data_IF_506668619946
#
_entry.id   IF_506668619946
#
_cell.length_a   1.000
_cell.length_b   1.000
_cell.length_c   1.000
_cell.angle_alpha   90.00
_cell.angle_beta   90.00
_cell.angle_gamma   90.00
#
_symmetry.space_group_name_H-M   'P 1'
#
loop_
_entity.id
_entity.type
_entity.pdbx_description
1 polymer ?
#
# COMPACT_ATOMS: atom_id res chain seq x y z
N UNK A 1 -23.40 15.19 -12.71
CA UNK A 1 -23.13 15.47 -10.83
C UNK A 1 -22.44 14.56 -10.76
N UNK A 2 -20.88 14.78 -10.48
CA UNK A 2 -20.08 14.15 -10.22
C UNK A 2 -19.81 14.16 -8.75
N UNK A 3 -20.20 12.92 -7.67
CA UNK A 3 -19.96 12.67 -6.50
C UNK A 3 -18.42 13.38 -6.11
N UNK A 4 -17.97 14.13 -5.55
CA UNK A 4 -16.41 14.22 -4.41
C UNK A 4 -16.52 12.76 -3.76
N UNK A 5 -15.79 12.18 -4.86
CA UNK A 5 -15.09 10.73 -4.08
C UNK A 5 -14.01 10.71 -3.13
N UNK A 6 -14.82 11.15 -1.95
CA UNK A 6 -13.65 11.43 -0.56
C UNK A 6 -12.85 10.60 -0.48
N UNK A 7 -11.60 10.64 -1.16
CA UNK A 7 -10.72 9.12 -1.16
C UNK A 7 -9.76 9.38 0.28
N UNK A 8 -10.65 8.66 1.11
CA UNK A 8 -9.93 8.60 2.15
C UNK A 8 -8.55 7.52 1.71
N UNK A 9 -7.45 8.34 3.01
CA UNK A 9 -6.36 7.92 2.79
C UNK A 9 -6.32 6.59 3.11
N UNK A 10 -5.35 5.47 2.37
CA UNK A 10 -5.22 4.38 3.10
C UNK A 10 -4.68 4.47 4.48
N UNK A 11 -5.31 3.52 4.95
CA UNK A 11 -4.89 3.69 6.28
C UNK A 11 -3.67 3.17 6.81
N UNK A 12 -2.86 3.89 7.75
CA UNK A 12 -0.84 3.62 7.57
C UNK A 12 -0.80 2.69 7.93
N UNK A 13 -1.61 1.70 8.65
CA UNK A 13 -1.78 0.11 9.37
C UNK A 13 -1.75 -0.59 8.14
N UNK A 14 -1.64 -0.15 6.88
CA UNK A 14 -1.65 -1.20 5.55
C UNK A 14 -0.47 -1.11 5.04
N UNK A 15 0.28 -0.11 5.48
CA UNK A 15 1.89 0.27 5.37
C UNK A 15 2.32 -0.46 5.76
N UNK A 16 2.29 -0.91 7.14
CA UNK A 16 3.02 -1.48 8.03
C UNK A 16 2.78 -2.46 7.54
N UNK A 17 1.76 -3.57 7.42
CA UNK A 17 1.11 -4.91 6.93
C UNK A 17 1.78 -5.18 5.39
N UNK A 18 2.02 -4.13 4.99
CA UNK A 18 2.48 -4.43 3.62
C UNK A 18 4.28 -4.58 3.62
N UNK A 19 5.02 -4.04 4.77
CA UNK A 19 6.33 -3.93 5.06
C UNK A 19 6.32 -5.45 5.49
N UNK A 20 5.83 -5.48 6.32
CA UNK A 20 5.69 -7.19 6.96
C UNK A 20 5.59 -8.08 6.20
N UNK A 21 4.83 -8.53 5.51
CA UNK A 21 4.56 -9.13 4.18
C UNK A 21 5.76 -9.11 3.55
N UNK A 22 6.18 -8.01 2.91
CA UNK A 22 7.31 -8.05 1.99
C UNK A 22 8.31 -8.68 2.90
N UNK A 23 9.07 -8.66 4.38
CA UNK A 23 9.87 -8.75 5.32
C UNK A 23 10.01 -10.43 5.52
N UNK A 24 8.38 -10.85 6.03
CA UNK A 24 7.71 -12.40 5.56
C UNK A 24 8.55 -13.16 4.41
N UNK A 25 8.52 -12.71 3.57
CA UNK A 25 8.49 -13.57 2.07
C UNK A 25 9.50 -13.27 1.93
N UNK A 26 10.92 -12.17 2.05
CA UNK A 26 12.29 -12.51 2.07
C UNK A 26 12.84 -13.33 3.39
N UNK A 27 12.48 -13.39 4.52
CA UNK A 27 12.99 -14.56 5.97
C UNK A 27 12.58 -16.13 5.33
N UNK A 28 11.28 -16.44 4.80
CA UNK A 28 10.78 -17.27 4.08
C UNK A 28 10.94 -17.66 2.43
N UNK A 29 12.18 -17.46 2.23
CA UNK A 29 12.67 -17.53 0.55
C UNK A 29 12.92 -19.14 0.38
N UNK A 30 13.52 -19.39 1.60
CA UNK A 30 14.41 -20.83 1.20
C UNK A 30 13.65 -21.51 1.37
N UNK A 31 12.08 -21.40 1.94
CA UNK A 31 10.85 -22.51 2.21
C UNK A 31 9.94 -22.37 1.40
N UNK A 32 9.98 -21.15 0.14
CA UNK A 32 8.46 -21.30 -0.66
C UNK A 32 9.80 -21.56 -1.70
N UNK A 33 8.41 -21.91 -2.65
CA UNK A 33 9.08 -22.34 -3.93
C UNK A 33 9.13 -20.51 -4.70
N UNK A 34 10.27 -20.58 -5.75
CA UNK A 34 10.34 -19.22 -6.20
C UNK A 34 9.48 -18.83 -6.93
N UNK A 35 8.24 -19.22 -7.63
CA UNK A 35 7.29 -18.48 -8.03
C UNK A 35 6.55 -17.85 -6.71
N UNK A 36 5.88 -18.51 -6.21
CA UNK A 36 5.37 -18.15 -5.07
C UNK A 36 5.93 -16.56 -4.11
N UNK A 37 7.43 -17.17 -3.74
CA UNK A 37 8.20 -15.83 -3.51
C UNK A 37 8.28 -14.42 -4.26
N UNK A 38 8.59 -14.77 -5.45
CA UNK A 38 8.67 -13.47 -6.67
C UNK A 38 6.68 -12.73 -6.72
N UNK A 39 5.57 -13.90 -6.70
CA UNK A 39 4.59 -12.90 -6.70
C UNK A 39 3.76 -12.39 -5.45
N UNK A 40 4.69 -12.82 -4.04
CA UNK A 40 4.02 -12.49 -2.98
C UNK A 40 5.37 -11.26 -2.36
N UNK A 41 6.61 -11.46 -3.61
CA UNK A 41 7.59 -10.01 -3.08
C UNK A 41 6.77 -8.92 -4.10
N UNK A 42 6.49 -9.16 -4.99
CA UNK A 42 5.64 -8.35 -5.83
C UNK A 42 4.66 -7.56 -5.59
N UNK A 43 4.06 -8.62 -5.05
CA UNK A 43 2.51 -7.64 -4.50
C UNK A 43 2.48 -6.91 -3.41
N UNK A 44 3.57 -7.37 -2.25
CA UNK A 44 3.78 -6.58 -1.07
C UNK A 44 4.52 -5.26 -1.33
N UNK A 45 5.50 -4.98 -2.54
CA UNK A 45 6.18 -4.01 -2.85
C UNK A 45 5.03 -3.11 -3.59
N UNK A 46 3.82 -3.81 -4.49
CA UNK A 46 3.41 -2.92 -5.21
C UNK A 46 1.94 -2.39 -4.20
N UNK A 47 2.05 -3.06 -3.01
CA UNK A 47 0.77 -2.56 -2.21
C UNK A 47 1.61 -1.47 -0.95
N UNK A 48 3.01 -1.65 -1.15
CA UNK A 48 3.93 -0.33 0.00
C UNK A 48 4.11 0.69 -0.91
N UNK A 49 4.13 0.69 -2.30
CA UNK A 49 4.05 1.91 -2.90
C UNK A 49 2.59 2.50 -2.98
N UNK A 50 2.18 2.13 -3.38
CA UNK A 50 0.81 2.50 -3.21
C UNK A 50 0.23 3.20 -1.64
N UNK A 51 0.90 2.38 -0.70
CA UNK A 51 -0.07 3.02 0.30
C UNK A 51 0.75 4.22 0.90
N UNK A 52 2.16 4.15 0.28
CA UNK A 52 3.54 5.09 0.24
C UNK A 52 2.93 6.57 -0.46
N UNK A 53 2.22 6.36 -1.82
CA UNK A 53 1.97 7.14 -2.22
C UNK A 53 0.07 8.23 -1.73
N UNK A 54 -0.32 7.17 -1.32
CA UNK A 54 -1.29 7.41 -0.92
C UNK A 54 -1.39 8.54 0.82
N UNK A 55 -0.58 8.68 0.86
CA UNK A 55 -0.48 9.12 2.64
C UNK A 55 0.35 10.18 2.12
N UNK A 56 1.35 10.24 1.41
CA UNK A 56 2.27 11.46 0.82
C UNK A 56 1.12 12.28 -0.13
N UNK A 57 0.18 11.84 -1.11
CA UNK A 57 -1.20 12.63 -1.68
C UNK A 57 -1.94 12.76 -0.99
N UNK A 58 -1.92 12.72 0.67
CA UNK A 58 -3.19 13.21 1.06
C UNK A 58 -4.12 13.86 0.75
N UNK A 59 -5.35 14.32 1.38
CA UNK A 59 -6.23 14.87 0.96
C UNK A 59 -6.09 16.32 0.31
N UNK A 60 -6.40 16.30 -0.36
CA UNK A 60 -6.47 18.34 -1.26
C UNK A 60 -7.18 19.27 -0.31
N UNK A 61 -6.74 19.79 -0.01
CA UNK A 61 -7.49 21.29 1.29
C UNK A 61 -8.89 21.51 0.80
N UNK A 62 -9.85 20.96 1.65
CA UNK A 62 -11.43 21.42 1.17
C UNK A 62 -11.13 22.57 0.36
N UNK A 63 -11.46 22.69 -0.47
CA UNK A 63 -11.50 24.16 -1.00
C UNK A 63 -12.93 25.11 0.24
N UNK A 64 -12.28 25.29 1.17
CA UNK A 64 -13.91 26.38 1.38
C UNK A 64 -14.23 27.42 0.83
N UNK A 65 -15.05 27.31 -0.15
CA UNK A 65 -15.83 28.19 -0.90
C UNK A 65 -16.37 29.31 0.18
N UNK A 66 -15.90 30.93 -0.05
CA UNK A 66 -16.57 31.79 1.10
C UNK A 66 -18.66 31.60 1.16
#
# INVERSE_FOLDING_TARGET
>A
MFENIEFAPLPGSMMAISLLGFLLTVVYRDSLELTWTFTLGLFFLILFLASFLSLHYGPLPEREVP
#
